data_IF_343619498908
#
_entry.id   IF_343619498908
#
_cell.length_a   1.000
_cell.length_b   1.000
_cell.length_c   1.000
_cell.angle_alpha   90.00
_cell.angle_beta   90.00
_cell.angle_gamma   90.00
#
_symmetry.space_group_name_H-M   'P 1'
#
loop_
_entity.id
_entity.type
_entity.pdbx_description
1 polymer ?
#
# COMPACT_ATOMS: atom_id res chain seq x y z
N UNK A 1 -9.27 -19.10 -28.97
CA UNK A 1 -9.39 -19.08 -27.50
C UNK A 1 -7.99 -18.13 -26.82
N UNK A 2 -8.30 -17.14 -26.06
CA UNK A 2 -7.44 -16.16 -25.33
C UNK A 2 -6.00 -16.72 -25.47
N UNK A 3 -5.43 -15.35 -26.16
CA UNK A 3 -4.84 -14.50 -25.28
C UNK A 3 -5.22 -14.07 -23.79
N UNK A 4 -3.96 -15.02 -23.40
CA UNK A 4 -4.17 -14.93 -21.59
C UNK A 4 -3.01 -14.03 -21.75
N UNK A 5 -3.66 -12.45 -21.05
CA UNK A 5 -3.02 -11.31 -21.53
C UNK A 5 -1.44 -11.51 -19.81
N UNK A 6 -0.58 -11.15 -21.12
CA UNK A 6 0.44 -10.92 -20.31
C UNK A 6 0.01 -10.20 -18.99
N UNK A 7 0.25 -10.59 -18.07
CA UNK A 7 0.09 -9.93 -16.67
C UNK A 7 1.50 -9.02 -16.32
N UNK A 8 1.89 -7.96 -16.57
CA UNK A 8 3.03 -7.72 -16.56
C UNK A 8 3.31 -7.83 -15.15
N UNK A 9 4.44 -9.07 -15.31
CA UNK A 9 5.05 -9.21 -14.06
C UNK A 9 5.82 -8.73 -13.54
N UNK A 10 5.22 -7.68 -12.99
CA UNK A 10 5.88 -6.50 -11.61
C UNK A 10 6.99 -7.35 -11.38
N UNK A 11 8.33 -7.15 -11.94
CA UNK A 11 9.75 -8.04 -11.46
C UNK A 11 9.97 -6.78 -10.50
N UNK A 12 9.40 -6.71 -9.12
CA UNK A 12 10.07 -5.72 -8.14
C UNK A 12 10.55 -6.86 -7.10
N UNK A 13 12.06 -7.15 -6.93
CA UNK A 13 12.79 -7.95 -6.36
C UNK A 13 11.97 -8.11 -4.66
N UNK A 14 11.35 -9.24 -4.45
CA UNK A 14 10.27 -9.79 -3.25
C UNK A 14 11.41 -9.14 -2.17
N UNK A 15 10.46 -8.40 -1.32
CA UNK A 15 10.84 -7.95 -0.24
C UNK A 15 10.93 -8.94 0.86
N UNK A 16 12.00 -9.02 1.60
CA UNK A 16 11.56 -10.48 2.67
C UNK A 16 11.26 -9.22 4.07
N UNK A 17 10.55 -9.89 4.82
CA UNK A 17 10.17 -9.53 6.15
C UNK A 17 10.83 -8.88 7.18
N UNK A 18 12.62 -9.61 7.22
CA UNK A 18 13.26 -8.76 8.06
C UNK A 18 13.89 -7.38 7.40
N UNK A 19 13.72 -7.26 6.03
CA UNK A 19 13.81 -5.87 4.95
C UNK A 19 12.56 -5.20 5.35
N UNK A 20 11.54 -5.33 5.44
CA UNK A 20 10.27 -4.19 5.76
C UNK A 20 10.13 -4.10 7.12
N UNK A 21 11.03 -4.49 8.15
CA UNK A 21 11.28 -4.61 9.45
C UNK A 21 11.91 -2.92 9.35
N UNK A 22 13.17 -3.63 9.05
CA UNK A 22 14.06 -2.64 9.09
C UNK A 22 13.94 -1.34 8.48
N UNK A 23 13.37 -1.40 7.52
CA UNK A 23 13.32 -0.35 6.12
C UNK A 23 11.97 0.68 7.09
N UNK A 24 10.82 -0.34 7.79
CA UNK A 24 9.45 0.52 8.18
C UNK A 24 9.75 1.01 9.36
N UNK A 25 10.93 0.37 10.33
CA UNK A 25 10.73 0.22 12.54
C UNK A 25 8.97 -0.20 12.21
N UNK A 26 8.18 -0.77 11.77
CA UNK A 26 7.84 -1.70 12.13
C UNK A 26 7.52 -2.87 12.76
N UNK A 27 7.43 -3.29 14.35
CA UNK A 27 7.75 -5.09 14.96
C UNK A 27 6.66 -5.98 14.19
N UNK A 28 7.11 -7.11 14.20
CA UNK A 28 7.00 -8.16 13.85
C UNK A 28 5.05 -8.42 13.67
N UNK A 29 4.65 -8.10 14.85
CA UNK A 29 3.10 -8.03 15.48
C UNK A 29 2.42 -7.44 14.58
N UNK A 30 3.01 -6.00 14.50
CA UNK A 30 2.17 -4.93 14.09
C UNK A 30 2.16 -5.44 12.29
N UNK A 31 3.16 -6.07 11.78
CA UNK A 31 2.66 -6.32 10.46
C UNK A 31 2.19 -7.30 10.47
N UNK A 32 2.08 -8.38 10.81
CA UNK A 32 1.33 -9.41 10.98
C UNK A 32 -0.31 -9.17 11.46
N UNK A 33 -0.80 -7.90 12.03
CA UNK A 33 -2.07 -7.73 12.37
C UNK A 33 -2.39 -6.62 11.14
N UNK A 34 -1.65 -5.83 10.64
CA UNK A 34 -1.69 -4.75 9.37
C UNK A 34 -2.10 -6.01 7.94
N UNK A 35 -1.59 -6.89 7.82
CA UNK A 35 -1.84 -8.33 6.69
C UNK A 35 -3.01 -8.89 7.18
N UNK A 36 -3.76 -9.35 8.44
CA UNK A 36 -4.90 -9.55 9.03
C UNK A 36 -6.00 -8.71 8.72
N UNK A 37 -5.55 -7.45 9.01
CA UNK A 37 -6.78 -6.35 8.37
C UNK A 37 -6.54 -5.99 6.72
N UNK A 38 -6.04 -6.71 5.90
CA UNK A 38 -5.74 -6.92 4.72
C UNK A 38 -5.59 -5.56 3.99
N UNK A 39 -4.69 -4.62 4.93
CA UNK A 39 -3.94 -3.71 4.66
C UNK A 39 -2.59 -3.54 3.76
N UNK A 40 -1.92 -5.05 4.17
CA UNK A 40 -0.61 -5.09 3.70
C UNK A 40 -0.97 -6.81 2.68
N UNK A 41 -0.28 -6.63 1.55
CA UNK A 41 -0.56 -7.76 1.36
C UNK A 41 0.99 -8.64 1.01
N UNK A 42 0.71 -10.21 0.70
CA UNK A 42 1.73 -11.00 0.53
C UNK A 42 2.03 -11.57 -1.17
N UNK A 43 3.44 -11.43 -1.54
CA UNK A 43 3.52 -11.60 -2.73
C UNK A 43 3.83 -13.35 -2.67
N UNK A 44 4.22 -13.98 -1.86
CA UNK A 44 4.95 -15.30 -2.15
C UNK A 44 3.65 -16.72 -1.68
N UNK A 45 3.92 -17.43 -2.73
CA UNK A 45 3.38 -18.71 -2.18
C UNK A 45 4.38 -19.63 -0.98
N UNK A 46 3.82 -20.59 -0.74
CA UNK A 46 4.24 -21.76 0.41
C UNK A 46 5.87 -21.40 1.30
N UNK A 47 6.88 -20.84 0.62
CA UNK A 47 7.93 -20.65 0.92
C UNK A 47 8.19 -19.64 2.10
N UNK A 48 7.73 -18.73 2.73
CA UNK A 48 7.85 -17.96 3.53
C UNK A 48 6.83 -16.42 3.33
N UNK A 49 7.06 -15.43 4.37
CA UNK A 49 6.64 -14.17 4.05
C UNK A 49 6.86 -12.96 2.60
N UNK A 50 6.94 -12.97 1.63
CA UNK A 50 7.38 -11.61 1.07
C UNK A 50 6.49 -10.71 0.74
N UNK A 51 6.58 -9.40 0.20
CA UNK A 51 6.45 -8.37 -0.09
C UNK A 51 6.83 -7.42 -1.31
N UNK A 52 5.78 -6.96 -1.83
CA UNK A 52 5.83 -6.04 -2.90
C UNK A 52 6.34 -4.85 -2.23
N UNK A 53 7.35 -3.84 -3.02
CA UNK A 53 7.41 -2.58 -3.23
C UNK A 53 6.80 -1.83 -2.55
N UNK A 54 5.35 -1.37 -2.68
CA UNK A 54 4.66 -0.87 -2.54
C UNK A 54 3.63 -0.93 -1.28
N UNK A 55 3.70 -2.77 -0.78
CA UNK A 55 3.89 -2.65 0.82
C UNK A 55 4.51 -2.09 1.60
N UNK A 56 5.96 -1.79 1.38
CA UNK A 56 6.91 -1.29 1.98
C UNK A 56 6.65 0.32 2.28
N UNK A 57 6.48 0.68 0.83
CA UNK A 57 5.85 2.02 1.29
C UNK A 57 4.62 2.31 2.53
N UNK A 58 4.13 1.36 2.43
CA UNK A 58 2.53 1.25 3.32
C UNK A 58 3.08 1.18 4.29
N UNK A 59 4.00 0.47 4.83
CA UNK A 59 4.74 0.57 6.35
C UNK A 59 5.28 1.13 7.04
N UNK A 60 6.59 2.33 5.70
CA UNK A 60 6.77 2.97 6.15
C UNK A 60 5.52 4.20 6.40
N UNK A 61 4.66 4.42 6.09
CA UNK A 61 3.67 5.56 6.21
C UNK A 61 2.99 4.90 7.41
N UNK A 62 2.39 3.71 7.72
CA UNK A 62 1.92 3.13 8.70
C UNK A 62 2.72 3.78 10.07
N UNK A 63 3.99 3.47 10.47
CA UNK A 63 5.12 3.42 10.92
C UNK A 63 5.08 5.28 11.42
N UNK A 64 5.09 6.05 10.22
CA UNK A 64 4.98 7.83 10.37
C UNK A 64 3.74 8.11 10.81
N UNK A 65 2.48 7.47 10.64
CA UNK A 65 1.12 7.42 11.01
C UNK A 65 1.07 7.32 12.65
N UNK A 66 1.31 6.44 13.20
CA UNK A 66 1.51 5.94 14.62
C UNK A 66 2.76 7.05 15.59
N UNK A 67 4.20 7.17 14.81
CA UNK A 67 4.79 8.38 15.45
C UNK A 67 3.86 9.86 15.13
N UNK A 68 3.12 10.09 14.50
CA UNK A 68 3.04 11.60 14.38
C UNK A 68 1.72 11.68 15.22
N UNK A 69 0.67 10.53 15.18
CA UNK A 69 -0.36 10.90 15.72
C UNK A 69 -0.82 9.85 17.14
N UNK A 70 0.16 8.79 17.50
CA UNK A 70 -0.15 7.78 18.82
C UNK A 70 -0.87 6.55 17.93
N UNK A 71 -0.73 6.21 17.06
CA UNK A 71 -2.12 5.52 16.53
C UNK A 71 -1.81 3.67 17.33
N UNK A 72 -2.92 3.50 17.27
CA UNK A 72 -2.74 1.99 17.11
C UNK A 72 -2.69 1.03 16.12
N UNK A 73 -2.29 -0.11 15.98
CA UNK A 73 -2.19 -0.99 14.56
C UNK A 73 -3.41 -1.33 13.92
N UNK A 74 -4.78 -0.80 14.91
CA UNK A 74 -6.51 -0.39 14.21
C UNK A 74 -6.62 0.34 13.39
N UNK A 75 -5.68 1.49 14.40
CA UNK A 75 -6.09 3.19 13.88
C UNK A 75 -5.01 3.09 12.49
N UNK A 76 -4.32 2.74 12.72
CA UNK A 76 -3.27 3.01 11.12
C UNK A 76 -3.86 2.35 10.35
N UNK A 77 -4.56 0.75 10.17
CA UNK A 77 -5.02 0.37 9.46
C UNK A 77 -6.07 0.74 8.53
N UNK A 78 -7.28 1.91 9.63
CA UNK A 78 -7.94 2.73 8.91
C UNK A 78 -7.65 4.05 8.61
N UNK A 79 -6.87 4.67 8.81
CA UNK A 79 -5.99 6.00 8.45
C UNK A 79 -5.80 5.50 7.41
N UNK A 80 -4.53 4.34 6.73
CA UNK A 80 -4.14 4.19 5.69
C UNK A 80 -5.29 3.65 4.55
N UNK A 81 -6.19 3.15 5.23
CA UNK A 81 -7.09 3.02 4.30
C UNK A 81 -7.70 4.19 3.64
N UNK A 82 -8.18 5.64 4.71
CA UNK A 82 -9.22 6.23 4.54
C UNK A 82 -8.17 7.27 3.60
N UNK A 83 -6.35 7.72 3.53
CA UNK A 83 -5.42 7.98 2.61
C UNK A 83 -5.45 7.40 1.66
N UNK A 84 -5.37 6.03 1.06
CA UNK A 84 -5.63 5.76 -0.19
C UNK A 84 -7.03 5.86 -0.97
N UNK A 85 -7.55 6.08 -0.05
CA UNK A 85 -8.97 6.52 -0.45
C UNK A 85 -9.20 7.99 -0.70
N UNK A 86 -8.80 8.76 -0.08
CA UNK A 86 -8.46 10.33 -0.52
C UNK A 86 -7.81 9.85 -1.60
N UNK A 87 -6.66 9.97 -1.83
CA UNK A 87 -5.66 9.75 -2.95
C UNK A 87 -6.40 9.03 -4.04
N UNK A 88 -7.32 8.19 -4.06
CA UNK A 88 -7.68 7.61 -5.30
C UNK A 88 -9.13 8.54 -5.98
N UNK A 89 -9.63 9.18 -5.01
CA UNK A 89 -10.69 10.03 -5.19
C UNK A 89 -10.46 11.22 -5.96
N UNK A 90 -8.97 12.05 -5.21
CA UNK A 90 -8.33 13.23 -5.70
C UNK A 90 -7.71 12.63 -7.54
N UNK A 91 -7.47 11.45 -7.50
CA UNK A 91 -6.81 11.10 -8.69
C UNK A 91 -7.91 11.56 -9.85
N UNK A 92 -9.48 11.16 -9.45
CA UNK A 92 -10.33 10.66 -10.24
C UNK A 92 -10.44 12.10 -10.12
N UNK A 93 -10.71 13.17 -9.63
CA UNK A 93 -11.29 14.52 -9.90
C UNK A 93 -10.17 15.18 -10.70
N UNK A 94 -8.62 14.87 -10.59
CA UNK A 94 -8.11 15.37 -11.59
C UNK A 94 -7.98 14.69 -12.85
N UNK A 95 -8.41 13.68 -13.30
CA UNK A 95 -8.99 13.41 -14.66
C UNK A 95 -9.99 14.09 -14.81
N UNK A 96 -10.95 14.10 -13.91
CA UNK A 96 -12.12 14.87 -14.73
C UNK A 96 -11.76 16.01 -15.33
N UNK A 97 -10.91 17.09 -14.62
CA UNK A 97 -10.42 17.92 -14.67
C UNK A 97 -9.88 18.53 -15.83
N UNK A 98 -9.10 17.79 -16.19
CA UNK A 98 -8.33 17.28 -17.43
C UNK A 98 -8.88 17.27 -18.70
N UNK A 99 -10.42 16.76 -18.62
CA UNK A 99 -11.30 16.50 -19.71
C UNK A 99 -12.37 17.45 -19.89
N UNK A 100 -12.17 18.63 -18.93
CA UNK A 100 -13.13 19.95 -19.28
C UNK A 100 -12.27 20.33 -20.05
N UNK A 101 -13.17 20.59 -21.32
CA UNK A 101 -12.62 21.65 -22.12
C UNK A 101 -12.35 23.13 -21.76
N UNK A 102 -11.01 23.68 -22.58
CA UNK A 102 -10.87 25.24 -21.23
C UNK A 102 -11.79 25.78 -21.99
N UNK A 103 -13.41 26.15 -21.85
CA UNK A 103 -14.19 26.95 -22.12
C UNK A 103 -14.12 28.58 -21.28
N UNK A 104 -12.77 28.92 -22.29
CA UNK A 104 -12.47 30.28 -21.67
C UNK A 104 -13.83 30.81 -22.08
N UNK A 105 -13.66 31.73 -21.03
CA UNK A 105 -15.06 32.67 -21.15
C UNK A 105 -14.53 34.20 -21.67
#
# INVERSE_FOLDING_TARGET
MADDPLIPADDENPVALEELLAASGLVHEEVSELIQFGVFQLSGGAGGWCFHARTVRLACRAARLRDDFGLNVPGMALALTYLERIEALEGRLRELECQLPLHGS
#
